data_IF_603206451074
#
_entry.id   IF_603206451074
#
_cell.length_a   1.000
_cell.length_b   1.000
_cell.length_c   1.000
_cell.angle_alpha   90.00
_cell.angle_beta   90.00
_cell.angle_gamma   90.00
#
_symmetry.space_group_name_H-M   'P 1'
#
loop_
_entity.id
_entity.type
_entity.pdbx_description
1 polymer ?
#
# COMPACT_ATOMS: atom_id res chain seq x y z
N UNK A 1 -7.66 -11.72 -6.14
CA UNK A 1 -6.52 -11.40 -6.07
C UNK A 1 -6.25 -10.04 -5.75
N UNK A 2 -4.96 -9.77 -5.31
CA UNK A 2 -4.72 -8.01 -5.32
C UNK A 2 -3.31 -7.86 -6.25
N UNK A 3 -3.65 -6.58 -7.10
CA UNK A 3 -2.99 -6.41 -7.60
C UNK A 3 -2.52 -4.94 -6.97
N UNK A 4 -1.08 -4.34 -7.68
CA UNK A 4 -0.44 -3.15 -7.04
C UNK A 4 -0.26 -2.47 -8.12
N UNK A 5 -0.27 -1.46 -8.98
CA UNK A 5 0.17 -0.51 -9.81
C UNK A 5 1.69 0.45 -9.01
N UNK A 6 2.68 0.22 -9.58
CA UNK A 6 3.73 1.12 -9.32
C UNK A 6 3.92 2.01 -11.25
N UNK A 7 3.68 3.21 -10.87
CA UNK A 7 4.03 3.84 -12.35
C UNK A 7 5.65 3.67 -13.12
N UNK A 8 6.37 4.18 -11.75
CA UNK A 8 7.59 4.42 -12.07
C UNK A 8 8.47 4.05 -10.61
N UNK A 9 9.02 2.23 -10.81
CA UNK A 9 9.31 2.15 -10.19
C UNK A 9 11.00 2.31 -9.83
N UNK A 10 11.80 2.52 -8.85
CA UNK A 10 12.93 2.73 -8.49
C UNK A 10 13.78 1.81 -7.74
N UNK A 11 15.22 2.10 -8.00
CA UNK A 11 16.01 1.73 -7.28
C UNK A 11 16.33 2.80 -6.44
N UNK A 12 16.47 2.63 -5.17
CA UNK A 12 16.42 3.67 -4.15
C UNK A 12 18.31 3.00 -4.02
N UNK A 13 19.19 4.10 -4.25
CA UNK A 13 20.59 3.80 -3.73
C UNK A 13 20.95 4.63 -2.50
N UNK A 14 20.94 4.12 -1.37
CA UNK A 14 21.33 4.50 -0.15
C UNK A 14 22.81 4.72 0.00
N UNK A 15 23.48 5.94 -0.13
CA UNK A 15 24.93 6.26 0.29
C UNK A 15 25.09 6.75 1.31
N UNK A 16 25.73 6.28 2.25
CA UNK A 16 26.15 6.82 3.40
C UNK A 16 27.72 7.66 3.82
N UNK A 17 27.57 8.97 4.73
CA UNK A 17 28.59 9.62 4.42
C UNK A 17 28.88 9.21 5.99
N UNK A 18 29.79 10.09 6.52
CA UNK A 18 30.43 10.01 8.25
C UNK A 18 30.55 11.49 8.33
N UNK A 19 30.62 12.70 7.55
CA UNK A 19 30.25 14.02 7.28
C UNK A 19 29.51 14.69 6.67
N UNK A 20 29.59 16.14 6.67
CA UNK A 20 28.47 16.58 5.72
C UNK A 20 28.54 16.28 4.50
N UNK A 21 27.87 16.48 3.32
CA UNK A 21 27.95 16.62 1.90
C UNK A 21 28.60 17.95 1.37
N UNK A 22 29.63 17.54 1.15
CA UNK A 22 30.50 18.99 0.24
C UNK A 22 30.42 19.00 -0.89
N UNK A 23 29.42 20.07 -1.61
CA UNK A 23 29.51 20.26 -2.95
C UNK A 23 30.48 20.29 -3.75
N UNK A 24 31.05 19.98 -5.20
CA UNK A 24 31.92 20.22 -5.76
C UNK A 24 33.15 19.64 -5.36
N UNK A 25 33.37 19.06 -4.39
CA UNK A 25 34.33 18.30 -3.83
C UNK A 25 34.18 16.71 -3.70
N UNK A 26 35.33 15.40 -3.75
CA UNK A 26 34.74 14.09 -3.96
C UNK A 26 34.70 13.94 -2.38
N UNK A 27 33.49 13.58 -2.25
CA UNK A 27 33.08 12.70 -0.85
C UNK A 27 33.38 11.06 -1.03
N UNK A 28 33.53 10.85 0.10
CA UNK A 28 33.95 9.12 0.19
C UNK A 28 32.88 8.71 1.08
N UNK A 29 31.60 7.53 0.72
CA UNK A 29 30.86 6.60 1.04
C UNK A 29 31.40 5.64 1.97
N UNK A 30 30.95 6.01 3.31
CA UNK A 30 31.29 4.83 4.33
C UNK A 30 30.70 3.47 4.45
N UNK A 31 29.48 3.75 3.13
CA UNK A 31 28.36 2.08 3.72
C UNK A 31 27.29 2.70 2.21
N UNK A 32 27.28 2.20 2.16
CA UNK A 32 25.88 1.33 0.62
C UNK A 32 25.23 0.94 0.55
N UNK A 33 23.79 0.89 0.25
CA UNK A 33 22.76 -0.05 0.37
C UNK A 33 22.18 0.44 -1.26
N UNK A 34 20.95 -0.79 -2.03
CA UNK A 34 20.26 -0.87 -2.84
C UNK A 34 18.99 -1.43 -2.06
N UNK A 35 18.00 -0.60 -2.21
CA UNK A 35 16.64 -0.64 -2.10
C UNK A 35 15.51 -0.74 -2.95
N UNK A 36 15.00 -1.58 -3.42
CA UNK A 36 14.08 -2.04 -4.75
C UNK A 36 12.44 -1.53 -4.16
N UNK A 37 12.14 -0.51 -4.91
CA UNK A 37 10.97 0.46 -4.12
C UNK A 37 10.01 0.58 -5.55
N UNK A 38 8.96 1.61 -5.26
CA UNK A 38 7.99 2.01 -5.58
C UNK A 38 6.77 1.76 -5.00
N UNK A 39 5.93 2.69 -4.81
CA UNK A 39 4.87 2.68 -3.23
C UNK A 39 4.09 1.52 -3.59
N UNK A 40 3.76 0.99 -4.62
CA UNK A 40 2.94 -0.09 -5.37
C UNK A 40 3.57 -1.31 -4.89
N UNK A 41 4.89 -1.74 -4.88
CA UNK A 41 6.15 -2.44 -4.58
C UNK A 41 5.77 -2.47 -3.43
N UNK A 42 6.41 -1.46 -2.51
CA UNK A 42 6.44 -1.71 -0.50
C UNK A 42 5.22 -1.94 -0.18
N UNK A 43 3.73 -1.36 -0.89
CA UNK A 43 2.54 -2.17 -0.30
C UNK A 43 2.74 -3.81 -0.62
N UNK A 44 2.91 -4.56 -2.11
CA UNK A 44 3.55 -6.05 -1.71
C UNK A 44 4.32 -6.26 -1.26
N UNK A 45 5.35 -5.42 -0.80
CA UNK A 45 6.17 -6.93 -0.10
C UNK A 45 5.50 -6.56 1.52
N UNK A 46 4.65 -5.56 2.07
CA UNK A 46 4.36 -5.62 3.34
C UNK A 46 2.82 -6.62 3.54
N UNK A 47 2.24 -6.73 2.04
CA UNK A 47 1.14 -7.77 1.80
C UNK A 47 1.97 -9.12 2.04
N UNK A 48 2.51 -9.64 1.88
CA UNK A 48 3.46 -10.47 1.19
C UNK A 48 3.82 -11.40 3.09
N UNK A 49 4.54 -9.77 3.90
CA UNK A 49 4.85 -10.36 5.13
C UNK A 49 3.57 -10.79 5.66
N UNK A 50 2.70 -10.34 5.65
CA UNK A 50 0.85 -10.25 6.25
C UNK A 50 0.31 -11.45 5.83
N UNK A 51 1.33 -11.96 4.88
CA UNK A 51 0.74 -13.68 4.24
C UNK A 51 -0.17 -13.32 3.18
N UNK A 52 -0.42 -12.32 2.59
CA UNK A 52 -1.30 -11.96 1.44
C UNK A 52 -0.68 -11.86 0.10
N UNK A 53 -1.02 -13.12 -0.60
CA UNK A 53 -0.71 -12.90 -2.32
C UNK A 53 -0.59 -11.54 -2.88
N UNK A 54 0.12 -10.83 -3.62
CA UNK A 54 -0.58 -10.11 -4.64
C UNK A 54 1.03 -10.05 -5.87
N UNK A 55 0.29 -9.39 -7.12
CA UNK A 55 0.95 -8.93 -8.03
C UNK A 55 1.41 -7.43 -8.36
N UNK A 56 2.42 -7.57 -8.46
CA UNK A 56 2.75 -6.07 -9.03
C UNK A 56 3.08 -6.04 -10.14
N UNK A 57 2.43 -4.87 -10.63
CA UNK A 57 2.33 -4.12 -11.61
C UNK A 57 3.13 -2.81 -12.33
N UNK A 58 3.65 -2.64 -13.25
CA UNK A 58 3.74 -1.32 -13.51
C UNK A 58 4.41 -1.18 -14.53
N UNK A 59 5.48 -0.35 -14.89
CA UNK A 59 6.90 -0.54 -16.13
C UNK A 59 8.37 -1.01 -15.16
N UNK A 60 8.73 -1.51 -16.50
CA UNK A 60 10.57 -1.17 -16.25
C UNK A 60 11.23 -1.58 -17.75
N UNK A 61 12.63 -0.89 -17.33
CA UNK A 61 13.33 -0.52 -18.55
C UNK A 61 14.91 -0.70 -18.46
N UNK A 62 15.14 -1.36 -19.31
CA UNK A 62 16.63 -1.85 -19.39
C UNK A 62 17.36 -2.67 -18.24
N UNK A 63 18.08 -2.43 -18.20
CA UNK A 63 18.98 -3.29 -17.43
C UNK A 63 18.78 -3.19 -15.66
N UNK A 64 18.76 -2.36 -15.08
CA UNK A 64 18.08 -1.12 -13.97
C UNK A 64 17.23 -2.14 -13.63
N UNK A 65 16.15 -2.57 -14.54
CA UNK A 65 14.49 -2.81 -14.91
C UNK A 65 14.48 -4.46 -14.92
N UNK A 66 15.48 -4.99 -15.29
CA UNK A 66 15.72 -6.15 -14.98
C UNK A 66 16.43 -6.87 -13.86
N UNK A 67 17.26 -5.97 -13.31
CA UNK A 67 17.76 -5.96 -12.16
C UNK A 67 17.07 -5.59 -10.68
N UNK A 68 15.89 -4.68 -11.04
CA UNK A 68 14.81 -4.65 -9.97
C UNK A 68 14.13 -5.71 -9.89
N UNK A 69 13.65 -6.95 -11.20
CA UNK A 69 12.59 -7.77 -10.91
C UNK A 69 13.13 -8.95 -10.62
N UNK A 70 14.97 -9.29 -10.54
CA UNK A 70 15.25 -10.25 -10.12
C UNK A 70 15.42 -10.22 -8.60
N UNK A 71 15.80 -8.71 -8.45
CA UNK A 71 15.64 -8.46 -7.22
C UNK A 71 14.27 -8.67 -6.42
N UNK A 72 13.12 -7.91 -6.67
CA UNK A 72 12.02 -8.56 -6.14
C UNK A 72 11.91 -10.36 -6.19
N UNK A 73 11.76 -10.96 -7.24
CA UNK A 73 11.64 -11.92 -7.38
C UNK A 73 12.53 -13.27 -6.37
N UNK A 74 13.56 -12.45 -5.80
CA UNK A 74 14.50 -13.23 -4.88
C UNK A 74 13.82 -12.92 -3.76
N UNK A 75 12.93 -11.40 -3.24
CA UNK A 75 12.47 -11.14 -2.18
C UNK A 75 10.93 -11.90 -2.17
N UNK A 76 10.52 -13.21 -2.83
CA UNK A 76 9.49 -13.77 -3.49
C UNK A 76 8.30 -12.98 -3.69
N UNK A 77 8.55 -11.89 -4.40
CA UNK A 77 7.20 -10.82 -4.70
C UNK A 77 6.79 -11.29 -5.87
N UNK A 78 5.47 -11.74 -6.65
CA UNK A 78 5.42 -11.69 -8.21
C UNK A 78 5.03 -10.81 -8.67
N UNK A 79 5.78 -10.60 -9.78
CA UNK A 79 5.83 -9.27 -11.14
C UNK A 79 4.89 -9.32 -12.07
N UNK A 80 4.60 -8.64 -12.87
CA UNK A 80 3.84 -9.08 -14.09
C UNK A 80 4.26 -7.68 -14.86
N UNK A 81 5.50 -7.00 -15.13
CA UNK A 81 5.62 -5.74 -15.11
C UNK A 81 5.42 -5.72 -17.27
N UNK A 82 5.51 -4.39 -17.06
CA UNK A 82 5.63 -4.22 -18.57
C UNK A 82 6.92 -3.73 -19.42
N UNK A 83 7.48 -4.02 -19.93
CA UNK A 83 9.20 -3.84 -20.25
C UNK A 83 8.89 -2.99 -21.45
N UNK A 84 9.90 -1.83 -21.15
CA UNK A 84 9.81 -0.50 -22.13
C UNK A 84 10.94 -1.04 -22.89
N UNK A 85 10.73 -0.37 -24.60
CA UNK A 85 12.09 -0.84 -25.68
C UNK A 85 12.97 -0.02 -25.39
N UNK A 86 12.82 1.24 -24.63
CA UNK A 86 13.83 2.79 -24.38
C UNK A 86 14.12 2.80 -22.93
N UNK A 87 15.21 3.38 -22.73
CA UNK A 87 15.37 4.20 -21.19
C UNK A 87 15.84 2.88 -20.30
N UNK A 88 15.65 3.35 -19.04
CA UNK A 88 16.11 2.58 -17.74
C UNK A 88 15.60 2.73 -16.75
N UNK A 89 14.54 1.93 -15.81
CA UNK A 89 13.97 2.46 -14.52
C UNK A 89 15.12 3.02 -13.55
N UNK A 90 14.42 3.64 -12.91
CA UNK A 90 14.65 5.03 -12.40
C UNK A 90 16.12 4.39 -10.90
N UNK A 91 17.14 5.19 -11.03
CA UNK A 91 17.99 5.17 -9.65
C UNK A 91 17.47 6.17 -8.98
N UNK A 92 17.21 6.48 -8.02
CA UNK A 92 16.94 7.43 -6.93
C UNK A 92 18.47 7.17 -5.93
N UNK A 93 18.91 8.46 -6.09
CA UNK A 93 19.98 8.65 -4.71
C UNK A 93 19.95 8.98 -3.70
N UNK A 94 19.77 8.30 -2.45
CA UNK A 94 19.80 8.95 -0.99
C UNK A 94 20.89 9.26 -0.13
N UNK A 95 21.53 10.58 -0.31
CA UNK A 95 22.32 10.39 0.34
C UNK A 95 22.10 10.45 2.06
N UNK A 96 22.81 10.06 2.77
CA UNK A 96 22.51 10.07 4.33
C UNK A 96 23.89 10.56 4.98
N UNK A 97 24.03 11.91 5.52
CA UNK A 97 25.20 12.71 5.50
C UNK A 97 24.81 13.37 7.10
N UNK A 98 25.21 14.62 7.04
CA UNK A 98 24.34 15.64 8.13
C UNK A 98 22.96 16.27 8.07
N UNK A 99 22.94 15.96 6.71
CA UNK A 99 21.41 16.46 5.80
C UNK A 99 21.28 15.12 5.42
N UNK A 100 19.72 14.85 5.12
CA UNK A 100 19.76 13.84 4.13
C UNK A 100 19.40 14.72 3.05
N UNK A 101 20.18 14.14 1.46
CA UNK A 101 19.86 14.77 0.35
C UNK A 101 19.20 13.95 -0.34
N UNK A 102 18.33 13.83 -1.32
CA UNK A 102 17.46 12.86 -2.41
C UNK A 102 17.73 13.80 -3.52
N UNK A 103 18.32 12.78 -4.63
CA UNK A 103 18.12 13.33 -6.26
C UNK A 103 17.47 12.28 -6.95
N UNK A 104 16.36 12.17 -7.16
CA UNK A 104 15.06 11.38 -7.68
C UNK A 104 15.34 10.99 -9.47
N UNK A 105 15.62 10.42 -9.99
CA UNK A 105 15.87 10.16 -12.01
C UNK A 105 14.30 10.16 -11.87
N UNK A 106 14.26 10.50 -13.22
CA UNK A 106 13.12 10.96 -13.65
C UNK A 106 12.41 9.70 -14.33
N UNK A 107 13.23 8.78 -14.21
CA UNK A 107 12.57 6.98 -14.86
C UNK A 107 12.17 7.39 -16.25
N UNK A 108 11.91 6.01 -17.33
CA UNK A 108 11.83 6.13 -18.49
C UNK A 108 10.63 6.64 -19.24
N UNK A 109 10.48 7.02 -20.19
CA UNK A 109 9.49 7.57 -20.82
C UNK A 109 8.28 6.45 -21.54
N UNK A 110 6.66 6.52 -20.82
CA UNK A 110 6.33 5.71 -20.86
C UNK A 110 5.16 5.54 -22.09
N UNK A 111 5.27 5.23 -23.34
CA UNK A 111 4.67 5.39 -24.35
C UNK A 111 3.43 4.53 -24.19
N UNK A 112 2.14 5.42 -24.84
CA UNK A 112 1.02 5.17 -25.30
C UNK A 112 0.45 3.44 -25.32
N UNK A 113 1.44 3.06 -26.32
CA UNK A 113 1.40 1.53 -26.31
C UNK A 113 1.74 1.04 -24.92
N UNK A 114 2.34 1.28 -24.61
CA UNK A 114 2.25 0.48 -22.99
C UNK A 114 1.68 0.63 -21.76
N UNK A 115 1.04 1.64 -21.94
CA UNK A 115 -0.01 1.87 -21.15
C UNK A 115 -1.48 1.47 -21.10
N UNK A 116 -1.69 1.18 -23.24
CA UNK A 116 -3.24 -0.09 -23.30
C UNK A 116 -2.42 -1.08 -22.60
N UNK A 117 -1.22 -1.49 -22.88
CA UNK A 117 -1.25 -3.08 -22.39
C UNK A 117 -1.29 -3.45 -20.92
N UNK A 118 -0.89 -2.16 -20.02
CA UNK A 118 -1.61 -1.86 -18.31
C UNK A 118 -3.17 -2.04 -19.01
N UNK A 119 -3.37 -1.17 -19.49
CA UNK A 119 -5.16 -1.08 -19.35
C UNK A 119 -5.40 -2.54 -19.79
N UNK A 120 -4.96 -3.45 -20.37
CA UNK A 120 -5.56 -4.53 -21.13
C UNK A 120 -5.47 -5.87 -20.31
N UNK A 121 -4.38 -5.35 -18.83
CA UNK A 121 -4.20 -6.20 -18.15
C UNK A 121 -5.26 -5.89 -17.57
N UNK A 122 -5.79 -4.81 -16.96
CA UNK A 122 -6.71 -4.35 -15.73
C UNK A 122 -8.16 -5.16 -16.59
N UNK A 123 -8.31 -5.03 -17.65
CA UNK A 123 -9.28 -5.61 -17.93
C UNK A 123 -10.27 -6.95 -17.72
N UNK A 124 -9.08 -7.86 -16.97
CA UNK A 124 -9.15 -9.30 -16.88
C UNK A 124 -9.65 -9.14 -14.90
N UNK A 125 -9.31 -8.01 -14.63
CA UNK A 125 -10.08 -8.11 -13.15
C UNK A 125 -11.58 -7.84 -12.95
N UNK A 126 -11.83 -8.45 -11.63
CA UNK A 126 -13.45 -8.87 -11.46
C UNK A 126 -13.84 -8.57 -10.08
N UNK A 127 -14.84 -8.80 -9.64
CA UNK A 127 -15.79 -8.01 -8.34
C UNK A 127 -14.94 -8.42 -7.21
N UNK A 128 -14.17 -9.85 -7.68
CA UNK A 128 -13.39 -10.35 -6.26
C UNK A 128 -11.67 -10.06 -5.79
N UNK A 129 -11.18 -9.10 -6.91
CA UNK A 129 -9.63 -8.12 -6.94
C UNK A 129 -9.60 -7.11 -6.42
N UNK A 130 -8.72 -6.91 -6.05
CA UNK A 130 -8.47 -5.43 -5.19
C UNK A 130 -7.19 -5.05 -6.04
N UNK A 131 -7.58 -3.66 -6.66
CA UNK A 131 -6.26 -2.77 -7.14
C UNK A 131 -6.00 -1.85 -6.51
N UNK A 132 -4.72 -1.60 -6.55
CA UNK A 132 -4.24 -0.78 -5.43
C UNK A 132 -3.60 0.26 -6.00
N UNK A 133 -3.64 1.68 -6.53
CA UNK A 133 -2.94 2.43 -7.20
C UNK A 133 -2.28 3.32 -6.71
N UNK A 134 -0.28 3.22 -6.20
CA UNK A 134 0.03 4.04 -5.44
C UNK A 134 1.03 5.13 -6.21
N UNK A 135 1.19 6.39 -5.87
CA UNK A 135 2.32 7.18 -6.42
C UNK A 135 1.49 8.05 -7.41
N UNK A 136 2.71 8.70 -7.90
CA UNK A 136 3.01 9.64 -8.81
C UNK A 136 2.45 9.46 -9.84
N UNK A 137 1.92 10.16 -10.80
CA UNK A 137 1.78 9.95 -12.25
C UNK A 137 3.33 10.51 -13.25
N UNK A 138 4.48 9.57 -13.46
CA UNK A 138 4.89 10.41 -14.12
C UNK A 138 4.51 11.34 -15.33
N UNK A 139 5.55 12.47 -15.84
CA UNK A 139 5.02 13.30 -16.29
C UNK A 139 5.35 13.10 -18.10
N UNK A 140 5.78 11.82 -18.33
CA UNK A 140 5.38 11.27 -19.69
C UNK A 140 4.12 10.67 -19.84
N UNK A 141 3.00 10.67 -18.91
CA UNK A 141 1.78 9.77 -18.92
C UNK A 141 0.73 11.62 -18.52
N UNK A 142 -0.47 10.90 -19.19
CA UNK A 142 -1.67 11.87 -19.25
C UNK A 142 -1.74 11.72 -17.44
N UNK A 143 -2.13 13.02 -16.98
CA UNK A 143 -2.31 13.44 -15.59
C UNK A 143 -3.51 13.01 -15.21
N UNK A 144 -4.66 12.15 -15.97
CA UNK A 144 -5.82 11.52 -15.61
C UNK A 144 -5.64 10.47 -15.51
N UNK A 145 -4.83 9.76 -15.56
CA UNK A 145 -4.24 8.44 -15.88
C UNK A 145 -5.32 7.45 -15.00
N UNK A 146 -5.22 7.95 -13.25
CA UNK A 146 -5.86 7.08 -12.77
C UNK A 146 -7.20 7.70 -12.63
N UNK A 147 -8.36 8.36 -13.07
CA UNK A 147 -9.57 8.99 -13.52
C UNK A 147 -10.01 7.42 -14.42
N UNK A 148 -9.17 7.61 -15.65
CA UNK A 148 -9.40 6.63 -16.73
C UNK A 148 -9.12 5.21 -16.60
N UNK A 149 -8.04 4.45 -15.68
CA UNK A 149 -8.32 3.15 -15.06
C UNK A 149 -9.54 3.06 -13.95
N UNK A 150 -10.04 4.19 -13.35
CA UNK A 150 -10.60 3.65 -12.28
C UNK A 150 -12.71 3.52 -12.99
N UNK A 151 -12.75 4.51 -14.15
CA UNK A 151 -13.61 4.95 -15.58
C UNK A 151 -13.29 3.28 -16.12
N UNK A 152 -12.52 2.78 -16.08
CA UNK A 152 -12.45 1.72 -17.08
C UNK A 152 -13.25 0.33 -16.14
N UNK A 153 -12.53 0.73 -14.93
CA UNK A 153 -13.44 -0.20 -13.96
C UNK A 153 -14.87 -0.75 -13.31
N UNK A 154 -15.47 0.69 -13.70
CA UNK A 154 -16.83 1.24 -12.82
C UNK A 154 -17.51 0.14 -13.32
N UNK A 155 -18.41 -0.40 -12.64
CA UNK A 155 -19.03 -1.36 -12.43
C UNK A 155 -18.72 -3.15 -12.65
N UNK A 156 -17.45 -3.05 -12.57
CA UNK A 156 -16.92 -4.52 -12.59
C UNK A 156 -16.71 -5.10 -11.54
N UNK A 157 -17.04 -3.76 -10.47
CA UNK A 157 -17.55 -4.09 -8.56
C UNK A 157 -15.84 -4.89 -8.00
N UNK A 158 -14.73 -4.39 -8.85
CA UNK A 158 -13.15 -3.98 -8.60
C UNK A 158 -13.19 -3.09 -7.82
N UNK A 159 -12.27 -3.59 -6.71
CA UNK A 159 -12.12 -2.83 -5.22
C UNK A 159 -10.78 -2.27 -5.67
N UNK A 160 -10.75 -0.60 -6.29
CA UNK A 160 -9.80 0.21 -6.30
C UNK A 160 -9.46 1.10 -4.98
N UNK A 161 -7.97 0.52 -4.35
CA UNK A 161 -7.38 1.58 -3.71
C UNK A 161 -6.48 2.80 -4.02
N UNK A 162 -6.73 3.92 -3.22
CA UNK A 162 -6.05 5.06 -4.23
C UNK A 162 -4.75 5.52 -2.87
N UNK A 163 -3.52 5.43 -3.46
CA UNK A 163 -2.73 6.22 -2.19
C UNK A 163 -2.41 7.56 -3.10
N UNK A 164 -2.58 8.71 -3.42
CA UNK A 164 -2.35 9.44 -4.65
C UNK A 164 -2.44 11.19 -3.48
N UNK A 165 -1.91 12.04 -3.92
CA UNK A 165 -1.99 13.17 -3.26
C UNK A 165 -3.12 14.31 -4.29
N UNK A 166 -3.22 15.57 -3.21
CA UNK A 166 -4.02 16.38 -4.01
C UNK A 166 -5.17 16.24 -4.95
N UNK A 167 -4.77 17.06 -6.35
CA UNK A 167 -5.92 17.00 -7.51
C UNK A 167 -5.88 15.36 -7.96
N UNK A 168 -5.09 14.79 -7.99
CA UNK A 168 -5.77 13.08 -8.29
C UNK A 168 -6.51 12.35 -7.24
N UNK A 169 -6.33 12.82 -6.35
CA UNK A 169 -7.15 12.20 -5.14
C UNK A 169 -8.54 12.53 -5.33
N UNK A 170 -8.69 14.09 -5.44
CA UNK A 170 -10.24 14.87 -5.69
C UNK A 170 -10.71 13.94 -7.09
N UNK A 171 -10.08 14.11 -7.94
CA UNK A 171 -10.44 13.70 -9.62
C UNK A 171 -10.88 12.36 -9.54
N UNK A 172 -10.51 11.19 -8.47
CA UNK A 172 -10.94 9.54 -8.40
C UNK A 172 -12.18 9.77 -7.69
N UNK A 173 -12.62 10.61 -6.88
CA UNK A 173 -13.75 10.15 -5.68
C UNK A 173 -14.75 10.04 -6.59
N UNK A 174 -15.42 10.31 -7.84
CA UNK A 174 -16.81 10.14 -8.79
C UNK A 174 -16.61 8.98 -8.67
N UNK A 175 -15.63 7.91 -9.31
CA UNK A 175 -15.71 6.16 -9.34
C UNK A 175 -15.71 5.40 -7.90
N UNK A 176 -16.14 6.15 -6.72
CA UNK A 176 -16.34 5.73 -5.85
C UNK A 176 -15.06 4.53 -5.39
N UNK A 177 -13.79 4.97 -5.18
CA UNK A 177 -13.03 4.42 -4.95
C UNK A 177 -13.11 4.08 -2.98
N UNK A 178 -12.80 2.23 -3.21
CA UNK A 178 -12.95 1.44 -2.35
C UNK A 178 -12.16 1.66 -0.74
N UNK A 179 -11.05 2.51 -0.99
CA UNK A 179 -10.39 2.99 0.15
C UNK A 179 -9.01 4.37 -0.62
N UNK A 180 -8.96 5.51 0.07
CA UNK A 180 -8.59 6.37 0.31
C UNK A 180 -7.59 6.39 1.05
N UNK A 181 -6.10 6.99 0.98
CA UNK A 181 -5.66 7.48 2.21
C UNK A 181 -4.78 8.68 2.32
N UNK A 182 -5.56 9.99 2.04
CA UNK A 182 -5.02 10.95 2.62
C UNK A 182 -4.01 10.73 3.83
N UNK A 183 -2.91 12.09 4.13
CA UNK A 183 -2.53 12.28 5.11
C UNK A 183 -3.06 13.07 6.07
N UNK A 184 -3.31 13.73 6.88
CA UNK A 184 -3.87 15.21 7.46
C UNK A 184 -3.87 16.28 7.02
N UNK A 185 -2.11 16.40 6.39
CA UNK A 185 -1.92 17.64 5.60
C UNK A 185 -2.60 17.87 4.31
N UNK A 186 -2.70 16.94 3.55
CA UNK A 186 -3.32 16.34 1.95
C UNK A 186 -4.63 16.62 2.30
N UNK A 187 -5.48 15.96 3.39
CA UNK A 187 -7.04 15.90 3.79
C UNK A 187 -7.86 17.23 3.83
N UNK A 188 -6.85 18.77 4.56
CA UNK A 188 -6.68 19.65 4.96
C UNK A 188 -6.64 20.46 3.64
N UNK A 189 -5.69 20.24 2.78
CA UNK A 189 -6.00 20.47 1.65
C UNK A 189 -6.95 20.38 0.55
N UNK A 190 -7.28 18.94 0.94
CA UNK A 190 -8.96 18.95 -0.16
C UNK A 190 -10.11 19.51 0.62
N UNK A 191 -10.21 19.81 1.58
CA UNK A 191 -11.63 20.86 2.01
C UNK A 191 -10.36 22.01 2.27
N UNK A 192 -9.82 22.23 2.15
CA UNK A 192 -9.75 24.02 2.16
C UNK A 192 -8.96 24.65 3.34
N UNK A 193 -9.10 23.69 4.37
CA UNK A 193 -8.74 24.25 5.72
C UNK A 193 -7.50 23.68 6.37
N UNK A 194 -7.21 24.03 7.84
CA UNK A 194 -6.59 23.48 8.23
C UNK A 194 -7.41 22.43 8.98
N UNK A 195 -6.63 21.21 9.80
CA UNK A 195 -7.41 20.45 10.35
C UNK A 195 -6.45 19.67 11.83
N UNK A 196 -7.94 20.40 13.28
CA UNK A 196 -6.89 19.92 14.44
C UNK A 196 -7.82 19.30 15.24
N UNK A 197 -6.92 18.21 15.68
CA UNK A 197 -7.78 17.29 16.03
C UNK A 197 -8.69 16.18 15.33
N UNK A 198 -9.01 15.28 16.16
CA UNK A 198 -9.41 13.77 15.76
C UNK A 198 -11.32 14.41 15.08
N UNK A 199 -12.22 15.18 15.76
CA UNK A 199 -13.35 15.57 15.27
C UNK A 199 -13.01 16.26 13.77
N UNK A 200 -12.19 17.20 13.47
CA UNK A 200 -12.25 18.05 12.36
C UNK A 200 -11.63 16.82 11.21
N UNK A 201 -11.16 16.13 11.65
CA UNK A 201 -10.40 14.98 10.61
C UNK A 201 -11.21 14.13 10.25
N UNK A 202 -12.21 13.85 11.37
CA UNK A 202 -13.54 12.87 11.05
C UNK A 202 -14.66 13.53 10.25
N UNK A 203 -14.27 14.89 10.49
CA UNK A 203 -15.70 15.61 9.64
C UNK A 203 -15.11 15.79 8.02
N UNK A 204 -13.94 16.31 8.06
CA UNK A 204 -13.06 16.16 6.77
C UNK A 204 -13.20 14.81 5.78
N UNK A 205 -12.91 13.62 6.45
CA UNK A 205 -12.91 12.65 5.93
C UNK A 205 -14.22 12.13 5.63
N UNK A 206 -15.26 12.35 6.29
CA UNK A 206 -16.63 12.16 5.88
C UNK A 206 -16.95 13.63 4.39
N UNK A 207 -16.90 14.53 4.73
CA UNK A 207 -16.89 15.14 3.07
C UNK A 207 -16.15 14.20 1.81
N UNK A 208 -14.95 13.53 2.03
CA UNK A 208 -14.56 13.06 1.20
C UNK A 208 -15.53 11.60 0.52
N UNK A 209 -15.99 11.11 1.78
CA UNK A 209 -17.14 10.07 1.95
C UNK A 209 -18.40 10.77 1.04
N UNK A 210 -19.34 11.71 1.22
CA UNK A 210 -19.78 12.23 0.42
C UNK A 210 -19.50 12.67 -0.87
N UNK A 211 -18.30 12.38 -1.34
CA UNK A 211 -17.72 12.91 -2.58
C UNK A 211 -17.29 11.73 -3.54
N UNK A 212 -17.45 10.76 -2.47
CA UNK A 212 -17.54 9.09 -3.40
C UNK A 212 -16.59 8.24 -2.77
N UNK A 213 -15.91 8.57 -2.11
CA UNK A 213 -14.88 7.47 -1.04
C UNK A 213 -15.39 6.32 -0.11
N UNK A 214 -15.13 5.97 -0.50
CA UNK A 214 -16.02 4.31 0.34
C UNK A 214 -15.12 4.25 1.55
N UNK A 215 -14.14 4.38 2.35
CA UNK A 215 -13.34 4.10 2.99
C UNK A 215 -12.39 4.92 3.21
N UNK A 216 -12.04 5.99 4.38
CA UNK A 216 -11.23 7.08 4.01
C UNK A 216 -10.49 6.78 5.27
N UNK A 217 -8.68 6.16 5.13
CA UNK A 217 -7.74 6.16 5.88
C UNK A 217 -6.83 7.27 6.17
N UNK A 218 -6.74 8.25 6.92
CA UNK A 218 -5.89 8.98 7.36
C UNK A 218 -5.04 8.87 8.58
N UNK A 219 -3.40 9.24 7.91
CA UNK A 219 -2.33 8.46 8.47
C UNK A 219 -1.85 10.33 8.79
N UNK A 220 -1.62 10.19 10.09
CA UNK A 220 -1.29 11.32 11.45
C UNK A 220 0.30 11.07 12.07
N UNK A 221 1.17 10.52 10.84
CA UNK A 221 2.76 10.58 11.24
C UNK A 221 2.41 9.78 13.11
N UNK A 222 3.74 10.54 14.00
CA UNK A 222 3.56 10.03 15.24
C UNK A 222 2.08 9.90 15.97
N UNK A 223 0.93 10.66 15.16
CA UNK A 223 -0.66 10.51 15.87
C UNK A 223 -1.04 9.13 15.57
N UNK A 224 -0.42 8.50 14.91
CA UNK A 224 -1.23 7.33 13.93
C UNK A 224 -2.16 7.64 13.27
N UNK A 225 -3.31 6.75 12.97
CA UNK A 225 -3.99 6.76 12.28
C UNK A 225 -5.77 6.89 12.39
N UNK A 226 -6.38 7.91 11.18
CA UNK A 226 -8.43 7.37 12.41
C UNK A 226 -8.26 6.87 10.36
N UNK A 227 -10.06 5.75 10.57
CA UNK A 227 -10.11 6.09 9.61
C UNK A 227 -12.11 5.96 9.58
N UNK A 228 -12.29 6.25 8.91
CA UNK A 228 -13.97 6.26 8.09
C UNK A 228 -14.15 5.30 7.24
N UNK A 229 -15.04 4.38 7.66
CA UNK A 229 -15.32 2.81 7.20
C UNK A 229 -17.01 3.17 6.53
N UNK A 230 -17.45 2.48 5.63
CA UNK A 230 -18.48 2.80 4.58
C UNK A 230 -19.24 2.27 4.91
N UNK A 231 -19.63 2.10 6.88
CA UNK A 231 -20.64 1.58 7.23
C UNK A 231 -21.07 3.31 8.10
N UNK A 232 -19.77 4.33 8.11
CA UNK A 232 -20.06 5.48 8.82
C UNK A 232 -19.27 5.16 10.56
N UNK A 233 -18.53 4.14 10.92
CA UNK A 233 -17.91 4.06 11.92
C UNK A 233 -16.50 4.50 11.92
N UNK A 234 -15.86 5.32 13.23
CA UNK A 234 -14.59 5.89 13.24
C UNK A 234 -13.94 5.37 14.23
N UNK A 235 -12.70 4.82 13.47
CA UNK A 235 -11.51 4.31 14.22
C UNK A 235 -10.40 4.79 14.46
N UNK A 236 -9.98 4.78 15.59
CA UNK A 236 -8.19 6.15 16.06
C UNK A 236 -7.83 4.43 16.34
N UNK A 237 -6.18 4.63 15.74
CA UNK A 237 -5.23 3.68 16.48
C UNK A 237 -4.07 5.00 16.41
N UNK A 238 -3.63 4.76 17.33
CA UNK A 238 -2.52 5.24 18.07
C UNK A 238 -1.03 4.54 17.52
N UNK A 239 -0.04 5.76 16.85
CA UNK A 239 1.50 5.11 16.86
C UNK A 239 2.00 4.03 17.74
N UNK A 240 2.23 2.85 16.99
CA UNK A 240 3.31 2.16 17.56
C UNK A 240 4.30 2.60 18.49
N UNK A 241 4.29 2.52 20.05
CA UNK A 241 5.97 2.79 20.51
C UNK A 241 7.19 2.00 19.75
N UNK A 242 8.05 2.46 19.61
CA UNK A 242 9.17 1.64 19.16
C UNK A 242 10.06 3.33 18.73
N UNK A 243 11.43 2.25 18.99
CA UNK A 243 12.55 3.55 17.63
C UNK A 243 12.51 3.45 16.36
N UNK A 244 12.14 4.71 15.81
CA UNK A 244 11.89 4.69 14.52
C UNK A 244 13.52 4.95 13.25
N UNK A 245 13.27 3.60 13.15
CA UNK A 245 14.32 3.27 12.05
C UNK A 245 14.56 3.79 10.35
N UNK A 246 13.44 4.27 10.12
CA UNK A 246 13.11 4.54 9.02
C UNK A 246 11.15 5.01 9.15
N UNK A 247 11.18 6.15 8.29
CA UNK A 247 9.57 6.39 7.92
C UNK A 247 8.64 6.53 6.82
N UNK A 248 9.84 5.89 5.97
CA UNK A 248 9.85 5.75 4.21
C UNK A 248 9.04 4.59 4.12
N UNK A 249 7.55 4.86 3.40
CA UNK A 249 6.66 3.57 3.01
C UNK A 249 5.48 3.18 4.64
N UNK A 250 5.79 4.21 5.18
CA UNK A 250 4.71 3.49 6.52
C UNK A 250 3.25 3.73 5.93
N UNK A 251 3.03 4.43 4.99
CA UNK A 251 1.84 5.01 4.23
C UNK A 251 1.03 3.74 3.58
N UNK A 252 2.29 3.21 2.53
CA UNK A 252 2.27 1.90 1.98
C UNK A 252 1.83 0.80 3.08
N UNK A 253 2.29 0.72 4.45
CA UNK A 253 1.87 -0.09 4.96
C UNK A 253 0.99 -0.16 5.62
N UNK A 254 0.26 1.20 6.09
CA UNK A 254 -1.08 1.17 6.48
C UNK A 254 -1.76 1.06 5.37
N UNK A 255 -1.84 0.80 4.33
CA UNK A 255 -2.48 0.69 2.57
C UNK A 255 -2.78 -0.77 2.72
N UNK A 256 -1.73 -1.70 2.89
CA UNK A 256 -1.04 -3.43 2.94
C UNK A 256 -2.24 -3.71 4.30
N UNK A 257 -1.84 -3.30 5.59
CA UNK A 257 -2.78 -3.35 6.60
C UNK A 257 -3.97 -3.45 6.45
N UNK A 258 -4.34 -2.38 5.73
CA UNK A 258 -5.78 -2.21 5.54
C UNK A 258 -6.77 -3.48 5.38
N UNK A 259 -6.31 -3.53 3.47
CA UNK A 259 -6.37 -4.90 2.91
C UNK A 259 -6.40 -6.36 2.99
N UNK A 260 -5.15 -6.12 3.69
CA UNK A 260 -4.94 -7.38 4.41
C UNK A 260 -6.18 -7.78 5.78
N UNK A 261 -6.46 -6.82 6.58
CA UNK A 261 -7.35 -7.03 7.60
C UNK A 261 -8.69 -7.32 6.76
N UNK A 262 -8.95 -6.42 5.88
CA UNK A 262 -10.63 -6.68 5.61
C UNK A 262 -10.54 -7.65 4.59
N UNK A 263 -9.58 -8.18 4.10
CA UNK A 263 -9.72 -9.53 3.14
C UNK A 263 -9.59 -10.99 3.93
N UNK A 264 -9.45 -10.86 5.83
CA UNK A 264 -9.08 -11.14 6.38
C UNK A 264 -10.37 -11.74 6.79
N UNK A 265 -11.28 -12.97 6.44
CA UNK A 265 -12.18 -13.50 7.34
C UNK A 265 -12.02 -13.42 9.36
N UNK A 266 -13.30 -12.72 9.43
CA UNK A 266 -13.11 -12.47 11.10
C UNK A 266 -13.24 -13.72 11.90
N UNK A 267 -12.13 -14.24 12.28
CA UNK A 267 -12.20 -15.16 13.89
C UNK A 267 -10.97 -16.25 12.87
N UNK A 268 -10.20 -15.73 11.95
CA UNK A 268 -9.23 -16.72 11.69
C UNK A 268 -8.07 -15.87 11.96
N UNK A 269 -6.91 -16.88 12.29
CA UNK A 269 -5.70 -15.99 12.40
C UNK A 269 -4.80 -15.51 11.43
N UNK A 270 -4.42 -14.31 11.20
CA UNK A 270 -3.59 -14.35 10.24
C UNK A 270 -2.66 -15.44 9.43
N UNK A 271 -2.76 -15.80 8.40
CA UNK A 271 -1.61 -16.60 7.56
C UNK A 271 -0.45 -16.49 8.45
N UNK A 272 0.24 -17.46 8.57
CA UNK A 272 1.89 -17.27 8.97
C UNK A 272 2.58 -17.09 7.58
N UNK A 273 3.15 -16.33 8.42
CA UNK A 273 4.44 -15.45 7.50
C UNK A 273 5.09 -16.48 6.41
N UNK A 274 4.79 -16.45 4.88
CA UNK A 274 5.33 -17.28 4.15
C UNK A 274 7.28 -17.66 4.34
N UNK A 275 7.49 -18.22 4.25
CA UNK A 275 9.22 -18.67 4.47
C UNK A 275 9.88 -18.13 3.61
N UNK A 276 11.06 -17.63 3.37
CA UNK A 276 12.22 -17.46 2.32
C UNK A 276 12.53 -18.30 1.44
N UNK A 277 12.72 -18.45 -0.13
CA UNK A 277 13.15 -19.22 -0.78
C UNK A 277 14.48 -19.23 -0.70
N UNK A 278 15.65 -20.25 0.15
CA UNK A 278 16.66 -20.14 -0.56
C UNK A 278 17.33 -20.15 -1.44
N UNK A 279 18.60 -19.21 -1.82
CA UNK A 279 19.38 -18.91 -2.98
C UNK A 279 20.05 -19.90 -3.05
N UNK A 280 19.80 -21.03 -3.71
CA UNK A 280 20.01 -22.00 -4.77
C UNK A 280 19.41 -22.59 -5.67
N UNK A 281 19.12 -21.70 -7.22
CA UNK A 281 18.98 -22.72 -8.26
C UNK A 281 17.57 -22.31 -8.67
N UNK A 282 17.58 -21.41 -9.82
CA UNK A 282 16.43 -21.41 -10.64
C UNK A 282 17.33 -21.34 -11.94
N UNK A 283 16.64 -22.61 -12.89
CA UNK A 283 16.53 -22.54 -14.34
C UNK A 283 16.26 -21.57 -15.07
N UNK A 284 16.69 -20.80 -15.99
CA UNK A 284 15.80 -19.89 -16.86
C UNK A 284 14.64 -20.24 -17.58
N UNK A 285 13.29 -19.51 -17.51
CA UNK A 285 12.05 -19.91 -18.21
C UNK A 285 11.12 -20.23 -17.69
N UNK A 286 10.47 -19.69 -16.56
CA UNK A 286 9.31 -19.85 -16.49
C UNK A 286 7.96 -18.95 -16.83
N UNK A 287 7.03 -19.16 -17.75
CA UNK A 287 6.20 -18.30 -17.93
C UNK A 287 5.09 -18.24 -16.74
N UNK A 288 4.11 -17.26 -16.89
CA UNK A 288 3.22 -16.51 -15.64
C UNK A 288 2.06 -17.76 -14.75
N UNK A 289 1.95 -19.23 -15.31
CA UNK A 289 1.59 -20.46 -14.85
C UNK A 289 1.74 -21.18 -13.50
N UNK A 290 3.08 -20.82 -12.80
CA UNK A 290 3.53 -21.55 -11.83
C UNK A 290 3.46 -21.22 -10.44
N UNK A 291 2.83 -19.86 -10.33
CA UNK A 291 2.87 -19.19 -8.93
C UNK A 291 2.05 -19.90 -7.86
N UNK A 292 1.49 -21.01 -8.17
CA UNK A 292 0.35 -21.60 -7.06
C UNK A 292 0.86 -22.73 -6.71
N UNK A 293 1.96 -23.20 -6.40
CA UNK A 293 2.38 -24.29 -5.94
C UNK A 293 3.21 -23.36 -4.26
N UNK A 294 2.49 -24.09 -2.94
CA UNK A 294 3.22 -24.00 -1.94
C UNK A 294 4.69 -24.36 -1.25
N UNK A 295 5.45 -23.61 -0.42
CA UNK A 295 6.37 -24.10 0.22
C UNK A 295 6.06 -23.58 1.39
N UNK A 296 6.74 -24.35 2.64
CA UNK A 296 6.52 -24.23 3.46
C UNK A 296 8.35 -24.11 4.26
N UNK A 297 8.78 -23.20 4.92
CA UNK A 297 10.06 -22.98 5.58
C UNK A 297 9.80 -22.47 6.95
N UNK A 298 10.72 -23.03 8.01
CA UNK A 298 11.17 -22.70 9.35
C UNK A 298 12.10 -21.28 9.20
N UNK A 299 11.85 -20.22 10.29
CA UNK A 299 12.19 -19.28 10.76
C UNK A 299 13.89 -19.49 11.04
N UNK A 300 15.26 -18.98 10.73
CA UNK A 300 16.58 -18.70 11.44
C UNK A 300 16.69 -17.32 11.80
N UNK A 301 16.71 -17.62 12.80
CA UNK A 301 17.21 -16.10 14.12
C UNK A 301 18.26 -15.21 13.42
N UNK A 302 18.39 -13.92 13.02
CA UNK A 302 19.75 -13.34 13.08
C UNK A 302 20.42 -12.04 12.01
N UNK A 303 19.20 -12.70 11.22
CA UNK A 303 19.43 -11.17 10.02
C UNK A 303 18.17 -9.66 9.97
N UNK A 304 19.04 -8.56 10.14
CA UNK A 304 18.11 -7.38 10.66
C UNK A 304 17.81 -6.89 8.59
N UNK A 305 15.91 -7.37 8.49
CA UNK A 305 15.14 -6.92 7.76
C UNK A 305 15.77 -5.35 7.21
N UNK A 306 16.00 -4.90 6.30
CA UNK A 306 16.12 -3.35 6.21
C UNK A 306 14.27 -3.08 5.93
N UNK A 307 13.32 -3.61 6.02
CA UNK A 307 11.52 -3.72 5.11
C UNK A 307 11.23 -4.26 6.74
N UNK A 308 11.64 -3.86 7.97
CA UNK A 308 11.14 -3.85 9.56
C UNK A 308 10.11 -2.73 9.58
N UNK A 309 8.83 -2.69 9.12
CA UNK A 309 7.91 -2.20 9.06
C UNK A 309 7.34 -2.27 10.41
N UNK A 310 7.04 -1.25 11.07
CA UNK A 310 5.85 -1.30 12.56
C UNK A 310 4.66 -1.25 11.47
N UNK A 311 4.02 -2.96 11.71
CA UNK A 311 2.82 -3.16 11.48
C UNK A 311 1.26 -1.98 11.92
N UNK A 312 0.72 -0.86 11.50
CA UNK A 312 -0.47 -0.80 11.98
C UNK A 312 -1.71 -1.79 11.52
N UNK A 313 -1.63 -2.88 12.49
CA UNK A 313 -2.85 -3.68 12.25
C UNK A 313 -3.70 -3.34 12.97
N UNK A 314 -5.24 -2.79 12.68
CA UNK A 314 -6.18 -2.52 13.24
C UNK A 314 -6.43 -3.16 13.57
N UNK A 315 -7.28 -3.51 15.02
CA UNK A 315 -7.36 -4.41 15.56
C UNK A 315 -8.93 -5.45 15.14
N UNK A 316 -8.96 -6.96 14.90
CA UNK A 316 -9.82 -7.28 14.74
C UNK A 316 -11.27 -6.78 15.52
N UNK A 317 -11.70 -6.71 14.99
CA UNK A 317 -13.18 -6.44 15.98
C UNK A 317 -14.15 -5.39 15.48
N UNK A 318 -15.02 -5.84 14.45
CA UNK A 318 -16.07 -4.46 14.11
C UNK A 318 -16.65 -5.48 12.51
N UNK A 319 -16.22 -6.61 12.59
CA UNK A 319 -17.14 -7.08 11.20
C UNK A 319 -18.26 -6.79 11.47
N UNK A 320 -19.22 -5.76 11.27
CA UNK A 320 -20.73 -6.17 11.64
C UNK A 320 -21.04 -7.33 10.71
N UNK A 321 -20.84 -8.38 11.09
CA UNK A 321 -22.02 -9.16 9.97
C UNK A 321 -23.28 -8.98 10.50
N UNK A 322 -24.40 -8.69 9.35
CA UNK A 322 -26.00 -8.63 9.26
C UNK A 322 -25.86 -10.41 9.55
N UNK A 323 -26.51 -10.33 11.50
CA UNK A 323 -27.57 -10.91 11.90
C UNK A 323 -28.67 -9.95 12.39
N UNK A 324 -29.75 -10.35 11.24
CA UNK A 324 -31.26 -10.53 11.78
C UNK A 324 -31.37 -10.74 13.25
N UNK A 325 -31.56 -9.97 13.98
CA UNK A 325 -32.14 -10.80 15.25
C UNK A 325 -33.71 -10.80 14.88
N UNK A 326 -34.26 -11.57 15.00
CA UNK A 326 -35.85 -11.67 14.93
C UNK A 326 -36.32 -11.51 16.86
N UNK A 327 -36.74 -10.76 16.58
CA UNK A 327 -37.90 -10.22 17.98
C UNK A 327 -38.65 -11.37 18.09
N UNK A 328 -38.59 -12.03 18.94
CA UNK A 328 -39.82 -12.71 19.29
C UNK A 328 -40.17 -12.61 20.78
N UNK A 329 -40.69 -11.92 20.94
CA UNK A 329 -41.45 -11.29 22.43
C UNK A 329 -42.19 -12.76 23.03
N UNK A 330 -42.16 -12.33 24.22
CA UNK A 330 -43.43 -12.65 25.27
C UNK A 330 -43.07 -12.39 26.72
N UNK A 331 -43.74 -12.11 27.69
CA UNK A 331 -43.77 -12.03 28.47
C UNK A 331 -44.26 -13.01 29.27
N UNK A 332 -44.39 -13.08 30.49
CA UNK A 332 -44.87 -13.46 32.31
C UNK A 332 -43.87 -14.81 32.66
N UNK A 333 -44.20 -14.11 33.61
CA UNK A 333 -44.10 -14.93 35.32
C UNK A 333 -43.84 -13.90 36.19
N UNK A 334 -44.78 -13.43 36.80
CA UNK A 334 -44.91 -13.00 38.02
C UNK A 334 -44.74 -13.61 39.18
N UNK A 335 -44.33 -12.95 40.73
CA UNK A 335 -44.95 -14.01 42.08
C UNK A 335 -43.15 -14.23 42.70
N UNK A 336 -43.30 -13.97 43.89
CA UNK A 336 -44.20 -13.21 44.84
C UNK A 336 -42.74 -13.20 46.49
N UNK A 337 -43.46 -12.80 47.42
CA UNK A 337 -43.11 -12.79 48.55
C UNK A 337 -41.87 -12.72 49.08
N UNK A 338 -41.22 -11.52 49.69
CA UNK A 338 -42.01 -11.52 51.35
C UNK A 338 -40.60 -11.99 52.59
N UNK A 339 -39.97 -11.10 52.93
CA UNK A 339 -39.81 -10.64 54.42
C UNK A 339 -38.98 -11.25 55.44
N UNK A 340 -38.08 -10.30 56.28
CA UNK A 340 -37.59 -10.14 57.04
C UNK A 340 -36.26 -10.17 57.25
N UNK A 341 -35.34 -9.20 57.30
CA UNK A 341 -35.67 -8.35 58.91
C UNK A 341 -34.56 -6.96 58.50
#
# INVERSE_FOLDING_TARGET
MIYTVTFNPAIDYVVRLDKALEVGEVNRAVGEDCVLGGKGINVSGVLRELGCESVALGFVAGETGAWLERGLAAQGLCTDFIHLDHGMTRINVKIKASEETELNGAGPAIPASALQQLEEKLDALTENDVLILAGSIPSSMPQDTYERLLARLDGKGVRCVVDATRALLANVLPFHPFLIKPNNHELGELVGRELTGDAEITAAARTLQEKGARNVLVSMAGDGALLVDEAGGVHRIGCPKGKVVNSVGAGDSMVAGFVAGYLTPCGSAPPAAAPRPSASGLPNGVRSKRCLQRFKIRRKQGEENPYAYHHIIFPQGHCTGFHRFHAGGDPERAGGAASHS
#
